data_IF_377429688393
#
_entry.id   IF_377429688393
#
_cell.length_a   1.000
_cell.length_b   1.000
_cell.length_c   1.000
_cell.angle_alpha   90.00
_cell.angle_beta   90.00
_cell.angle_gamma   90.00
#
_symmetry.space_group_name_H-M   'P 1'
#
loop_
_entity.id
_entity.type
_entity.pdbx_description
1 polymer ?
#
# COMPACT_ATOMS: atom_id res chain seq x y z
N UNK A 1 -7.41 2.71 -6.12
CA UNK A 1 -7.96 3.88 -5.81
C UNK A 1 -9.43 3.84 -5.61
N UNK A 2 -10.19 2.63 -6.18
CA UNK A 2 -11.59 2.56 -6.32
C UNK A 2 -12.32 2.31 -4.89
N UNK A 3 -11.35 1.25 -3.66
CA UNK A 3 -12.35 1.75 -2.40
C UNK A 3 -12.12 3.26 -1.94
N UNK A 4 -11.29 3.74 -2.14
CA UNK A 4 -11.59 5.08 -1.77
C UNK A 4 -12.60 5.96 -2.38
N UNK A 5 -12.41 5.57 -4.26
CA UNK A 5 -13.63 6.37 -4.35
C UNK A 5 -15.40 5.98 -3.97
N UNK A 6 -15.59 4.66 -4.15
CA UNK A 6 -16.58 4.28 -3.39
C UNK A 6 -16.55 4.93 -1.95
N UNK A 7 -15.87 4.94 -1.27
CA UNK A 7 -15.89 5.47 0.11
C UNK A 7 -16.12 7.52 0.12
N UNK A 8 -15.71 7.47 -0.82
CA UNK A 8 -16.00 9.26 -0.89
C UNK A 8 -17.35 9.29 -1.22
N UNK A 9 -17.70 8.30 -2.62
CA UNK A 9 -18.96 8.69 -3.01
C UNK A 9 -20.13 8.21 -2.44
N UNK A 10 -19.93 7.21 -1.75
CA UNK A 10 -20.86 6.74 -0.72
C UNK A 10 -21.59 8.01 0.58
N UNK A 11 -20.18 8.78 1.35
CA UNK A 11 -20.04 9.57 2.09
C UNK A 11 -20.90 10.80 1.53
N UNK A 12 -20.97 10.97 0.28
CA UNK A 12 -21.13 12.54 -0.29
C UNK A 12 -22.73 11.86 -0.55
N UNK A 13 -23.12 10.78 -0.82
CA UNK A 13 -24.69 10.41 -1.01
C UNK A 13 -25.20 10.51 0.43
N UNK A 14 -24.44 10.22 1.17
CA UNK A 14 -25.32 10.22 2.86
C UNK A 14 -25.60 11.26 3.19
N UNK A 15 -24.30 12.51 2.96
CA UNK A 15 -24.49 13.86 3.56
C UNK A 15 -24.99 14.91 2.73
N UNK A 16 -25.43 14.17 1.62
CA UNK A 16 -25.90 15.04 0.57
C UNK A 16 -25.23 16.30 0.16
N UNK A 17 -23.93 15.75 -0.15
CA UNK A 17 -22.56 16.37 -0.49
C UNK A 17 -22.38 16.34 -2.06
N UNK A 18 -21.54 17.36 -2.67
CA UNK A 18 -21.53 16.88 -4.03
C UNK A 18 -19.69 16.30 -4.25
N UNK A 19 -19.02 17.30 -3.27
CA UNK A 19 -17.84 17.15 -3.14
C UNK A 19 -17.15 16.92 -1.87
N UNK A 20 -16.52 15.75 -1.49
CA UNK A 20 -16.16 15.24 -0.13
C UNK A 20 -14.78 16.75 0.52
N UNK A 21 -14.46 17.63 -0.51
CA UNK A 21 -12.97 18.36 0.32
C UNK A 21 -14.04 19.83 0.30
N UNK A 22 -15.16 20.19 -0.65
CA UNK A 22 -15.14 21.47 -0.73
C UNK A 22 -16.74 21.44 -0.35
N UNK A 23 -16.88 20.96 0.62
CA UNK A 23 -19.06 21.15 0.87
C UNK A 23 -19.08 22.09 2.50
N UNK A 24 -20.36 21.78 2.87
CA UNK A 24 -21.26 22.20 3.86
C UNK A 24 -20.57 21.40 5.23
N UNK A 25 -19.66 20.26 4.83
CA UNK A 25 -18.92 20.10 6.11
C UNK A 25 -17.87 20.52 6.86
N UNK A 26 -17.14 21.58 5.73
CA UNK A 26 -16.10 22.52 6.17
C UNK A 26 -14.91 22.07 5.55
N UNK A 27 -13.81 22.34 5.73
CA UNK A 27 -12.71 22.47 5.01
C UNK A 27 -11.95 21.51 5.87
N UNK A 28 -11.99 20.20 4.86
CA UNK A 28 -10.64 19.14 5.61
C UNK A 28 -11.75 17.86 6.28
N UNK A 29 -12.72 18.18 6.78
CA UNK A 29 -13.69 17.74 7.77
C UNK A 29 -14.03 16.14 7.08
N UNK A 30 -14.76 16.25 5.22
CA UNK A 30 -14.77 15.34 4.68
C UNK A 30 -13.96 14.49 4.37
N UNK A 31 -12.61 15.12 4.20
CA UNK A 31 -11.77 14.28 4.28
C UNK A 31 -11.24 13.09 5.51
N UNK A 32 -10.98 13.99 6.68
CA UNK A 32 -11.05 12.84 7.73
C UNK A 32 -12.05 11.96 8.15
N UNK A 33 -13.68 12.21 7.94
CA UNK A 33 -14.70 11.14 7.89
C UNK A 33 -14.28 10.10 6.63
N UNK A 34 -13.65 10.59 5.21
CA UNK A 34 -13.05 9.32 4.79
C UNK A 34 -12.36 8.63 5.22
N UNK A 35 -11.07 8.92 5.48
CA UNK A 35 -9.74 7.97 6.35
C UNK A 35 -10.97 6.92 7.36
N UNK A 36 -11.57 7.74 8.70
CA UNK A 36 -12.24 6.77 9.46
C UNK A 36 -12.90 5.74 8.52
N UNK A 37 -13.70 6.32 7.79
CA UNK A 37 -14.32 5.28 7.33
C UNK A 37 -13.12 4.06 6.21
N UNK A 38 -12.82 4.70 5.55
CA UNK A 38 -11.53 3.64 4.92
C UNK A 38 -11.38 2.87 6.78
N UNK A 39 -10.93 3.51 7.18
CA UNK A 39 -10.02 2.52 8.39
C UNK A 39 -11.19 1.75 8.93
N UNK A 40 -12.24 1.77 8.95
CA UNK A 40 -13.60 1.27 9.36
C UNK A 40 -13.45 0.14 8.63
N UNK A 41 -13.69 -0.21 7.55
CA UNK A 41 -13.69 -0.99 6.49
C UNK A 41 -12.61 -2.19 6.60
N UNK A 42 -11.29 -1.69 6.61
CA UNK A 42 -10.18 -2.20 6.60
C UNK A 42 -9.89 -2.63 8.52
N UNK A 43 -10.51 -2.46 9.13
CA UNK A 43 -10.91 -3.36 10.92
C UNK A 43 -11.79 -4.27 10.83
N UNK A 44 -13.08 -4.17 9.90
CA UNK A 44 -13.68 -5.35 9.43
C UNK A 44 -13.38 -6.61 8.60
N UNK A 45 -12.59 -6.22 7.76
CA UNK A 45 -11.64 -7.17 6.60
C UNK A 45 -11.12 -8.07 7.86
N UNK A 46 -10.36 -7.10 8.74
CA UNK A 46 -9.04 -7.68 9.57
C UNK A 46 -9.99 -8.67 10.60
N UNK A 47 -11.11 -8.69 10.71
CA UNK A 47 -11.72 -9.54 11.77
C UNK A 47 -12.50 -10.62 11.13
N UNK A 48 -11.94 -10.49 9.84
CA UNK A 48 -12.04 -12.39 9.17
C UNK A 48 -11.18 -12.89 9.26
N UNK A 49 -11.30 -14.09 9.04
CA UNK A 49 -10.44 -15.38 8.73
C UNK A 49 -9.89 -14.95 7.51
N UNK A 50 -9.51 -14.21 6.80
CA UNK A 50 -8.99 -14.11 5.35
C UNK A 50 -7.87 -13.37 5.60
N UNK A 51 -6.90 -13.40 4.69
CA UNK A 51 -5.27 -12.78 4.23
C UNK A 51 -6.12 -11.19 3.68
N UNK A 52 -5.95 -10.34 3.86
CA UNK A 52 -6.14 -8.65 2.92
C UNK A 52 -5.13 -8.31 2.01
N UNK A 53 -5.41 -8.75 0.46
CA UNK A 53 -3.90 -7.91 -0.46
C UNK A 53 -4.59 -7.09 -1.34
N UNK A 54 -4.04 -5.82 -0.93
CA UNK A 54 -4.34 -4.31 -1.67
C UNK A 54 -3.60 -3.87 -2.42
N UNK A 55 -3.90 -3.72 -3.96
CA UNK A 55 -3.44 -3.17 -5.16
C UNK A 55 -3.45 -2.18 -5.20
N UNK A 56 -2.66 -1.18 -5.31
CA UNK A 56 -2.41 0.09 -5.53
C UNK A 56 -1.96 0.07 -7.28
N UNK A 57 -1.79 1.26 -8.08
CA UNK A 57 -1.05 1.53 -8.69
C UNK A 57 0.35 2.90 -8.39
N UNK A 58 1.51 2.63 -9.01
CA UNK A 58 2.44 3.59 -8.00
C UNK A 58 2.56 4.77 -9.03
N UNK A 59 3.36 5.85 -8.86
CA UNK A 59 3.16 6.99 -9.37
C UNK A 59 4.49 7.42 -8.95
N UNK A 60 5.25 8.09 -9.75
CA UNK A 60 6.61 8.43 -9.36
C UNK A 60 6.51 10.49 -9.17
N UNK A 61 6.66 10.77 -7.88
CA UNK A 61 6.53 11.95 -7.10
C UNK A 61 8.11 12.30 -6.49
N UNK A 62 7.97 13.64 -6.98
CA UNK A 62 9.13 14.44 -6.41
C UNK A 62 9.44 14.74 -5.26
N UNK A 63 9.79 14.00 -4.34
CA UNK A 63 10.16 14.58 -2.81
C UNK A 63 11.20 15.48 -2.75
N UNK A 64 11.07 16.66 -1.94
CA UNK A 64 11.39 17.45 -1.38
C UNK A 64 12.29 16.84 -0.02
N UNK A 65 13.57 16.71 0.16
CA UNK A 65 14.69 16.05 1.04
C UNK A 65 15.67 17.03 1.18
N UNK A 66 16.24 17.21 2.78
CA UNK A 66 17.33 18.22 2.72
C UNK A 66 18.10 18.22 2.21
N UNK A 67 18.59 17.23 1.52
CA UNK A 67 19.70 17.33 0.55
C UNK A 67 19.38 17.19 -1.04
N UNK A 68 18.06 17.41 -1.74
CA UNK A 68 18.03 17.59 -2.65
C UNK A 68 16.46 17.40 -3.11
N UNK A 69 15.92 17.06 -4.28
CA UNK A 69 15.00 16.67 -4.45
C UNK A 69 14.98 14.85 -4.94
N UNK A 70 14.28 13.84 -4.76
CA UNK A 70 14.45 12.62 -5.15
C UNK A 70 13.17 12.64 -6.12
N UNK A 71 12.76 11.37 -6.81
CA UNK A 71 11.92 11.27 -7.38
C UNK A 71 12.16 9.46 -6.94
N UNK A 72 10.64 9.56 -5.96
CA UNK A 72 10.10 8.14 -5.37
C UNK A 72 9.13 7.85 -5.66
N UNK A 73 8.98 6.28 -6.55
CA UNK A 73 7.21 5.57 -6.68
C UNK A 73 6.73 5.47 -5.23
N UNK A 74 5.60 5.85 -5.18
CA UNK A 74 4.75 5.57 -4.62
C UNK A 74 3.26 4.78 -5.05
N UNK A 75 2.36 4.42 -3.82
CA UNK A 75 1.45 4.36 -4.31
C UNK A 75 0.38 5.33 -4.62
N UNK A 76 -0.34 5.37 -5.93
CA UNK A 76 -1.46 6.34 -5.75
C UNK A 76 -2.30 6.11 -4.74
N UNK A 77 -2.42 7.39 -3.57
CA UNK A 77 -3.11 7.24 -2.70
C UNK A 77 -3.35 8.68 -2.01
N UNK A 78 -4.52 9.15 -1.82
CA UNK A 78 -4.73 10.72 -1.27
C UNK A 78 -3.89 10.28 0.44
N UNK A 79 -3.22 11.38 0.66
CA UNK A 79 -2.00 11.50 1.63
C UNK A 79 -3.08 10.71 2.78
N UNK A 80 -4.02 11.12 3.82
CA UNK A 80 -4.70 10.93 4.93
C UNK A 80 -5.25 9.40 4.65
N UNK A 81 -5.75 8.81 3.81
CA UNK A 81 -6.35 7.95 3.41
C UNK A 81 -4.68 6.41 3.06
N UNK A 82 -3.89 7.14 2.62
CA UNK A 82 -2.25 6.49 2.30
C UNK A 82 -2.11 6.02 3.96
N UNK A 83 -2.06 7.04 4.79
CA UNK A 83 -1.54 6.62 6.05
C UNK A 83 -2.22 5.62 6.90
N UNK A 84 -3.52 5.93 6.84
CA UNK A 84 -4.93 5.01 7.46
C UNK A 84 -4.57 3.71 6.91
N UNK A 85 -3.62 3.57 5.33
CA UNK A 85 -3.81 1.79 4.98
C UNK A 85 -2.18 1.55 5.75
N UNK A 86 -1.34 2.85 5.43
CA UNK A 86 0.00 2.01 5.51
C UNK A 86 0.27 1.60 7.32
N UNK A 87 -0.78 2.11 8.28
CA UNK A 87 -0.57 2.24 9.19
C UNK A 87 -1.57 0.79 10.04
N UNK A 88 -2.05 -0.03 8.69
CA UNK A 88 -2.83 -1.18 9.02
C UNK A 88 -2.44 -2.53 8.14
N UNK A 89 -1.28 -2.26 7.29
CA UNK A 89 -0.91 -3.55 6.59
C UNK A 89 0.66 -4.05 7.43
N UNK A 90 0.76 -4.99 7.28
CA UNK A 90 2.28 -5.64 8.02
C UNK A 90 3.28 -5.72 6.80
N UNK A 91 2.69 -5.86 5.61
CA UNK A 91 3.70 -6.06 4.58
C UNK A 91 3.10 -4.81 3.16
N UNK A 92 4.17 -4.21 2.77
CA UNK A 92 4.44 -3.03 1.80
C UNK A 92 5.05 -4.13 1.00
N UNK A 93 4.46 -4.20 -0.21
CA UNK A 93 4.95 -4.84 -1.58
C UNK A 93 5.48 -3.68 -2.80
N UNK A 94 6.58 -3.36 -3.31
CA UNK A 94 6.49 -2.65 -4.54
C UNK A 94 6.83 -4.17 -5.77
N UNK A 95 6.17 -3.86 -6.60
CA UNK A 95 6.53 -4.69 -7.88
C UNK A 95 6.87 -4.11 -8.73
N UNK A 96 8.17 -4.13 -9.96
CA UNK A 96 8.37 -4.00 -10.87
C UNK A 96 9.10 -4.81 -11.67
N UNK A 97 9.32 -4.13 -13.38
CA UNK A 97 9.92 -5.31 -14.26
C UNK A 97 11.37 -5.61 -14.01
N UNK A 98 12.01 -6.43 -13.62
CA UNK A 98 13.18 -6.69 -13.80
C UNK A 98 13.66 -6.75 -15.32
N UNK A 99 14.85 -5.60 -15.81
CA UNK A 99 15.24 -5.63 -16.82
C UNK A 99 16.44 -6.77 -16.51
N UNK A 100 16.41 -7.39 -16.38
CA UNK A 100 17.59 -9.12 -16.52
C UNK A 100 18.11 -8.60 -17.66
N UNK A 101 19.65 -8.37 -17.81
CA UNK A 101 20.64 -8.64 -18.82
C UNK A 101 20.92 -9.85 -19.77
N UNK A 102 20.18 -10.78 -19.16
CA UNK A 102 20.25 -12.05 -19.88
C UNK A 102 19.40 -12.28 -20.39
N UNK A 103 19.39 -12.47 -21.68
CA UNK A 103 18.59 -13.14 -22.95
C UNK A 103 17.00 -13.95 -22.46
N UNK A 104 16.43 -14.07 -21.44
CA UNK A 104 15.11 -14.36 -21.01
C UNK A 104 13.60 -13.21 -20.81
N UNK A 105 13.03 -12.83 -21.10
CA UNK A 105 11.99 -11.84 -21.36
C UNK A 105 11.81 -10.98 -20.28
N UNK A 106 11.46 -9.97 -19.85
CA UNK A 106 11.40 -8.48 -18.74
C UNK A 106 10.49 -9.89 -17.96
N UNK A 107 10.69 -10.22 -16.77
CA UNK A 107 10.14 -10.74 -15.73
C UNK A 107 10.21 -9.88 -14.81
N UNK A 108 8.48 -9.71 -14.26
CA UNK A 108 7.72 -8.91 -12.66
C UNK A 108 8.63 -9.71 -11.59
N UNK A 109 8.89 -8.76 -10.78
CA UNK A 109 9.71 -9.24 -9.13
C UNK A 109 9.01 -8.00 -8.26
N UNK A 110 8.99 -8.06 -6.92
CA UNK A 110 8.60 -7.48 -6.10
C UNK A 110 9.52 -7.20 -4.75
N UNK A 111 9.90 -6.23 -4.43
CA UNK A 111 10.54 -5.97 -2.77
C UNK A 111 9.81 -5.88 -2.43
N UNK A 112 10.69 -6.31 -1.14
CA UNK A 112 10.09 -6.17 0.09
C UNK A 112 10.48 -5.26 1.27
N UNK A 113 11.55 -4.57 0.97
CA UNK A 113 12.44 -4.00 2.26
C UNK A 113 12.34 -2.76 1.24
N UNK A 114 12.65 -1.44 2.04
CA UNK A 114 12.64 0.19 1.96
C UNK A 114 13.77 0.47 0.94
N UNK A 115 13.35 1.35 -0.02
CA UNK A 115 14.12 2.14 -0.68
C UNK A 115 14.00 3.51 -0.76
N UNK A 116 15.08 4.16 -1.88
CA UNK A 116 15.03 5.78 -1.22
C UNK A 116 13.91 6.22 -2.78
N UNK A 117 14.22 5.34 -3.22
CA UNK A 117 13.33 5.19 -4.95
C UNK A 117 11.82 4.54 -4.74
N UNK A 118 11.90 3.80 -3.80
CA UNK A 118 10.43 3.09 -3.61
C UNK A 118 10.12 2.70 -2.08
N UNK A 119 8.41 2.59 -2.28
CA UNK A 119 7.90 2.35 -0.38
C UNK A 119 7.59 0.74 -0.77
N UNK A 120 8.88 0.16 -0.05
CA UNK A 120 8.59 -1.20 0.32
C UNK A 120 8.50 -1.44 1.72
N UNK A 121 8.43 -2.06 2.76
CA UNK A 121 8.50 -3.09 3.79
C UNK A 121 7.73 -4.14 4.31
N UNK A 122 8.43 -4.81 5.10
CA UNK A 122 8.22 -6.10 5.74
C UNK A 122 8.44 -6.46 7.37
N UNK A 123 7.17 -5.58 7.99
CA UNK A 123 7.39 -5.75 9.39
C UNK A 123 7.57 -7.24 10.36
N UNK A 124 7.64 -8.23 9.66
CA UNK A 124 7.17 -9.17 9.94
C UNK A 124 8.94 -10.08 9.91
N UNK A 125 10.08 -9.32 9.21
CA UNK A 125 11.49 -9.88 8.66
C UNK A 125 11.00 -10.86 8.50
N UNK A 126 10.49 -11.94 7.67
CA UNK A 126 10.31 -12.79 7.25
C UNK A 126 10.95 -12.74 5.62
N UNK A 127 10.72 -12.34 5.27
CA UNK A 127 10.78 -11.75 3.72
C UNK A 127 11.90 -11.57 2.56
N UNK A 128 12.54 -12.38 2.29
CA UNK A 128 13.63 -12.37 1.29
C UNK A 128 13.53 -10.75 0.77
N UNK A 129 14.99 -10.22 0.18
CA UNK A 129 14.79 -8.73 -0.39
C UNK A 129 14.25 -8.44 -1.57
N UNK A 130 14.23 -9.44 -2.84
CA UNK A 130 13.21 -9.88 -3.82
C UNK A 130 12.82 -11.47 -3.99
N UNK A 131 11.68 -10.97 -4.72
CA UNK A 131 10.79 -12.55 -5.12
C UNK A 131 9.90 -12.04 -6.06
N UNK A 132 9.99 -13.15 -7.04
CA UNK A 132 9.34 -13.29 -7.87
C UNK A 132 7.56 -12.91 -8.05
N UNK A 133 6.88 -12.09 -8.99
CA UNK A 133 5.47 -11.66 -8.94
C UNK A 133 4.70 -12.90 -8.59
N UNK A 134 5.05 -14.24 -7.62
CA UNK A 134 3.85 -15.28 -7.56
C UNK A 134 4.13 -15.42 -6.38
N UNK A 135 2.65 -15.62 -6.51
CA UNK A 135 1.92 -16.23 -4.63
C UNK A 135 2.27 -17.21 -3.98
N UNK A 136 2.66 -18.65 -4.71
CA UNK A 136 3.73 -19.61 -4.16
C UNK A 136 4.69 -19.36 -3.59
N UNK A 137 5.49 -18.68 -4.51
CA UNK A 137 6.95 -18.69 -3.70
C UNK A 137 6.59 -17.36 -2.97
N UNK A 138 6.10 -16.29 -2.74
CA UNK A 138 5.49 -15.32 -1.42
C UNK A 138 5.64 -16.10 -0.76
N UNK A 139 4.44 -17.59 -0.63
CA UNK A 139 4.36 -18.31 0.71
C UNK A 139 5.34 -18.90 1.07
N UNK A 140 6.33 -19.48 0.44
CA UNK A 140 7.08 -20.41 0.69
C UNK A 140 7.93 -19.31 1.16
N UNK A 141 8.28 -18.34 0.98
CA UNK A 141 9.58 -17.34 1.15
C UNK A 141 9.12 -17.20 3.03
N UNK A 142 7.72 -16.86 2.70
CA UNK A 142 7.22 -16.13 4.60
C UNK A 142 7.48 -17.40 5.37
N UNK A 143 6.47 -18.76 4.95
CA UNK A 143 6.81 -19.64 5.96
C UNK A 143 8.24 -19.84 6.34
N UNK A 144 8.98 -20.40 5.06
CA UNK A 144 10.50 -20.59 5.77
C UNK A 144 11.05 -19.65 7.00
N UNK A 145 10.70 -18.02 6.26
CA UNK A 145 11.08 -17.16 7.38
C UNK A 145 10.51 -17.34 8.94
N UNK A 146 9.31 -17.99 9.13
CA UNK A 146 8.74 -18.04 10.30
C UNK A 146 9.48 -19.40 10.93
N UNK A 147 9.90 -20.06 10.36
CA UNK A 147 10.69 -21.19 10.83
C UNK A 147 12.08 -21.14 11.49
N UNK A 148 12.90 -19.90 10.91
CA UNK A 148 14.22 -19.43 10.86
C UNK A 148 13.99 -18.44 12.39
N UNK A 149 12.54 -17.89 12.76
CA UNK A 149 12.41 -17.28 13.62
C UNK A 149 12.11 -18.04 15.50
N UNK A 150 11.29 -19.02 14.81
CA UNK A 150 11.34 -19.96 16.36
C UNK A 150 12.50 -20.51 16.68
N UNK A 151 13.24 -20.41 16.19
CA UNK A 151 15.01 -20.83 16.49
C UNK A 151 16.01 -20.37 17.65
N UNK A 152 15.05 -19.12 18.48
CA UNK A 152 15.91 -18.34 19.00
C UNK A 152 14.96 -18.48 20.61
#
# INVERSE_FOLDING_TARGET
DNLIDLCADYICRQKNEEYIGDGKLGYGKGIDILALKVRSILTAFAQLPYGLILISHSDRKEIETRTGKITKSMPVLPKKSRDAVLGFVDIVLFATVSNAKDDEGSSTIIHTKPNRYFDAGDRTGRLPRVLPLNYKAFKEAYEKGAKNDTGK
#
